data_IF_559940037961
#
_entry.id   IF_559940037961
#
_cell.length_a   1.000
_cell.length_b   1.000
_cell.length_c   1.000
_cell.angle_alpha   90.00
_cell.angle_beta   90.00
_cell.angle_gamma   90.00
#
_symmetry.space_group_name_H-M   'P 1'
#
loop_
_entity.id
_entity.type
_entity.pdbx_description
1 polymer ?
#
# COMPACT_ATOMS: atom_id res chain seq x y z
N UNK A 1 8.58 -9.50 -5.62
CA UNK A 1 9.18 -9.22 -3.86
C UNK A 1 10.26 -9.72 -4.13
N UNK A 2 11.43 -11.26 -3.43
CA UNK A 2 12.84 -11.07 -3.48
C UNK A 2 13.78 -10.53 -4.63
N UNK A 3 13.26 -9.92 -5.54
CA UNK A 3 14.31 -9.10 -6.54
C UNK A 3 14.35 -7.45 -6.11
N UNK A 4 13.29 -7.13 -5.28
CA UNK A 4 12.90 -6.16 -4.71
C UNK A 4 13.74 -5.53 -3.06
N UNK A 5 13.59 -6.60 -2.38
CA UNK A 5 13.54 -6.41 -0.83
C UNK A 5 14.70 -7.23 -0.13
N UNK A 6 15.37 -7.07 0.05
CA UNK A 6 16.48 -7.92 0.91
C UNK A 6 16.05 -8.89 1.83
N UNK A 7 15.12 -8.79 2.44
CA UNK A 7 14.14 -9.63 3.58
C UNK A 7 12.60 -9.76 2.85
N UNK A 8 12.08 -10.97 2.50
CA UNK A 8 10.79 -11.42 2.83
C UNK A 8 10.53 -12.21 4.24
N UNK A 9 9.55 -11.82 4.78
CA UNK A 9 9.67 -12.33 6.46
C UNK A 9 8.23 -12.39 6.03
N UNK A 10 7.91 -14.26 6.40
CA UNK A 10 6.17 -14.90 6.17
C UNK A 10 5.71 -14.40 7.93
N UNK A 11 4.52 -14.10 8.22
CA UNK A 11 4.07 -13.40 9.38
C UNK A 11 2.64 -13.72 9.38
N UNK A 12 2.28 -14.96 10.80
CA UNK A 12 0.74 -15.27 10.77
C UNK A 12 -0.18 -14.25 10.74
N UNK A 13 -1.20 -14.59 9.70
CA UNK A 13 -2.41 -13.76 10.01
C UNK A 13 -3.05 -13.49 10.79
N UNK A 14 -3.03 -11.82 11.19
CA UNK A 14 -4.07 -12.04 12.39
C UNK A 14 -5.44 -11.62 11.94
N UNK A 15 -6.37 -12.25 12.33
CA UNK A 15 -7.80 -11.34 12.29
C UNK A 15 -8.53 -11.21 12.95
N UNK A 16 -9.78 -9.96 12.74
CA UNK A 16 -10.87 -9.40 13.94
C UNK A 16 -11.53 -10.14 13.72
N UNK A 17 -12.40 -11.36 14.45
CA UNK A 17 -13.69 -11.73 14.42
C UNK A 17 -14.46 -10.87 14.55
N UNK A 18 -14.63 -9.62 15.02
CA UNK A 18 -15.62 -8.57 15.34
C UNK A 18 -15.77 -7.53 14.00
N UNK A 19 -16.35 -7.89 13.00
CA UNK A 19 -16.79 -6.75 11.84
C UNK A 19 -17.56 -5.43 12.33
N UNK A 20 -17.98 -5.19 13.39
CA UNK A 20 -19.18 -4.03 13.56
C UNK A 20 -18.37 -3.10 12.75
N UNK A 21 -17.03 -2.16 13.60
CA UNK A 21 -16.43 -0.96 13.52
C UNK A 21 -16.21 -1.37 11.81
N UNK A 22 -15.36 -2.42 11.39
CA UNK A 22 -15.32 -2.06 9.84
C UNK A 22 -16.54 -2.05 8.85
N UNK A 23 -17.48 -2.28 9.28
CA UNK A 23 -18.71 -2.27 8.65
C UNK A 23 -19.11 -0.70 8.76
N UNK A 24 -18.92 -0.27 9.64
CA UNK A 24 -19.43 1.54 9.87
C UNK A 24 -18.47 2.38 9.07
N UNK A 25 -17.16 1.92 8.87
CA UNK A 25 -15.87 2.27 7.97
C UNK A 25 -15.93 2.17 6.54
N UNK A 26 -17.19 1.10 6.06
CA UNK A 26 -16.88 0.70 4.64
C UNK A 26 -15.55 -0.07 4.23
N UNK A 27 -15.11 -0.61 5.65
CA UNK A 27 -13.83 -1.17 4.88
C UNK A 27 -13.70 -2.93 5.90
N UNK A 28 -14.49 -3.90 5.16
CA UNK A 28 -14.59 -5.49 5.53
C UNK A 28 -13.59 -6.20 5.08
N UNK A 29 -12.70 -5.20 4.24
CA UNK A 29 -11.16 -5.79 3.88
C UNK A 29 -10.48 -5.91 5.00
N UNK A 30 -10.30 -4.78 5.82
CA UNK A 30 -9.49 -4.88 7.10
C UNK A 30 -9.53 -5.60 8.06
N UNK A 31 -10.18 -6.91 7.79
CA UNK A 31 -10.46 -8.15 8.71
C UNK A 31 -9.01 -8.49 8.97
N UNK A 32 -7.64 -8.28 8.50
CA UNK A 32 -6.56 -9.09 8.25
C UNK A 32 -5.93 -7.87 9.24
N UNK A 33 -6.06 -6.26 9.62
CA UNK A 33 -5.36 -5.48 9.92
C UNK A 33 -4.67 -5.62 11.12
N UNK A 34 -5.16 -6.15 11.68
CA UNK A 34 -4.08 -6.74 13.00
C UNK A 34 -2.86 -7.59 12.71
N UNK A 35 -2.51 -7.77 11.70
CA UNK A 35 -1.33 -8.22 11.05
C UNK A 35 -0.18 -7.42 11.54
N UNK A 36 -0.39 -6.48 11.27
CA UNK A 36 0.57 -5.29 11.68
C UNK A 36 1.25 -5.28 13.19
N UNK A 37 0.47 -6.04 13.87
CA UNK A 37 1.23 -6.21 15.33
C UNK A 37 2.28 -7.18 14.89
N UNK A 38 2.43 -7.90 13.76
CA UNK A 38 3.65 -8.92 14.13
C UNK A 38 4.82 -7.37 13.24
N UNK A 39 4.84 -6.15 13.11
CA UNK A 39 5.92 -5.65 13.38
C UNK A 39 6.95 -5.36 14.65
N UNK A 40 6.26 -5.39 15.79
CA UNK A 40 6.76 -4.94 17.35
C UNK A 40 7.62 -6.17 17.35
N UNK A 41 7.78 -7.77 16.61
CA UNK A 41 8.05 -8.66 17.06
C UNK A 41 9.31 -8.91 16.78
N UNK A 42 9.90 -7.68 15.44
CA UNK A 42 10.95 -8.26 14.65
C UNK A 42 12.14 -7.33 15.26
N UNK A 43 12.71 -8.11 16.32
CA UNK A 43 13.96 -7.50 17.28
C UNK A 43 14.77 -7.80 16.92
N UNK A 44 15.20 -8.14 16.05
CA UNK A 44 16.08 -8.40 15.11
C UNK A 44 16.72 -7.26 14.27
N UNK A 45 16.03 -5.83 14.64
CA UNK A 45 15.80 -4.60 13.78
C UNK A 45 16.19 -3.40 15.01
N UNK A 46 16.91 -2.69 15.26
CA UNK A 46 16.70 -1.37 15.83
C UNK A 46 15.68 -0.71 16.02
N UNK A 47 15.33 -0.35 14.39
CA UNK A 47 14.11 0.39 14.33
C UNK A 47 13.40 0.08 12.79
N UNK A 48 12.43 0.02 12.46
CA UNK A 48 11.72 0.34 11.30
C UNK A 48 10.54 1.39 10.88
N UNK A 49 11.09 1.99 10.06
CA UNK A 49 10.06 3.32 9.66
C UNK A 49 9.17 1.84 8.64
N UNK A 50 7.84 1.67 9.08
CA UNK A 50 6.90 1.04 8.14
C UNK A 50 6.26 1.79 7.20
N UNK A 51 5.71 1.80 6.12
CA UNK A 51 5.07 1.94 5.01
C UNK A 51 3.61 1.06 4.44
N UNK A 52 2.74 1.62 4.47
CA UNK A 52 1.54 0.53 3.78
C UNK A 52 1.54 0.88 2.01
N UNK A 53 0.97 -0.40 1.70
CA UNK A 53 1.31 -0.84 0.25
C UNK A 53 0.65 -0.01 -1.01
N UNK A 54 -0.04 0.66 -0.40
CA UNK A 54 -0.83 2.06 -1.34
C UNK A 54 -0.51 2.96 -1.23
N UNK A 55 1.07 3.37 -0.72
CA UNK A 55 1.96 4.53 -0.43
C UNK A 55 2.92 4.75 -1.44
N UNK A 56 2.95 5.68 -2.05
CA UNK A 56 4.50 6.60 -3.04
C UNK A 56 5.38 7.25 -2.12
N UNK A 57 6.56 6.46 -1.82
CA UNK A 57 7.59 7.59 -1.97
C UNK A 57 7.61 8.32 -2.80
N UNK A 58 7.96 9.76 -3.09
CA UNK A 58 9.07 10.31 -3.89
C UNK A 58 10.47 10.20 -3.62
N UNK A 59 11.14 10.32 -2.43
CA UNK A 59 12.28 10.21 -1.74
C UNK A 59 12.28 8.89 -0.52
N UNK A 60 13.41 8.82 -0.12
CA UNK A 60 14.25 7.65 0.63
C UNK A 60 14.09 8.66 1.82
N UNK A 61 12.88 8.51 3.32
CA UNK A 61 13.22 9.34 4.39
C UNK A 61 14.07 9.07 5.54
N UNK A 62 15.35 9.05 5.10
CA UNK A 62 16.17 8.30 5.66
C UNK A 62 16.09 8.88 7.29
N UNK A 63 16.01 10.23 7.25
CA UNK A 63 16.14 10.94 8.33
C UNK A 63 14.80 10.43 9.63
N UNK A 64 14.14 9.59 9.44
CA UNK A 64 13.33 9.21 10.30
C UNK A 64 13.77 7.98 11.17
N UNK A 65 14.74 7.26 10.48
CA UNK A 65 15.80 6.41 11.56
C UNK A 65 16.60 7.05 12.86
N UNK A 66 17.16 8.36 12.36
CA UNK A 66 17.15 9.45 13.72
C UNK A 66 16.34 9.72 14.53
N UNK A 67 15.52 9.35 14.91
CA UNK A 67 14.25 9.92 15.98
C UNK A 67 14.65 9.25 17.23
N UNK A 68 14.32 10.36 18.32
CA UNK A 68 14.70 9.80 19.10
C UNK A 68 13.45 9.19 19.93
N UNK A 69 12.24 9.17 19.34
CA UNK A 69 11.05 8.57 19.85
C UNK A 69 11.23 6.79 19.60
N UNK A 70 10.35 6.15 20.36
CA UNK A 70 9.93 4.87 20.52
C UNK A 70 8.54 4.09 19.30
N UNK A 71 7.86 5.39 18.77
CA UNK A 71 6.93 5.67 18.04
C UNK A 71 6.67 6.88 17.80
N UNK A 72 6.43 7.56 16.22
CA UNK A 72 6.08 8.14 15.09
C UNK A 72 5.21 7.85 14.57
N UNK A 73 4.26 8.63 14.47
CA UNK A 73 3.68 8.07 12.90
C UNK A 73 2.62 9.73 12.64
N UNK A 74 2.48 10.23 11.03
CA UNK A 74 1.89 11.26 11.05
C UNK A 74 0.28 11.77 10.87
N UNK A 75 -0.16 12.57 11.37
CA UNK A 75 -1.39 12.53 11.92
C UNK A 75 -2.84 12.34 10.80
N UNK A 76 -3.90 12.17 11.17
CA UNK A 76 -5.10 11.88 10.28
C UNK A 76 -5.45 12.53 10.03
N UNK A 77 -6.09 12.58 8.53
CA UNK A 77 -6.61 14.16 8.21
C UNK A 77 -8.41 14.20 8.09
N UNK A 78 -9.02 13.03 8.90
CA UNK A 78 -10.07 13.04 8.94
C UNK A 78 -10.38 13.09 10.49
N UNK A 79 -9.28 12.72 11.48
CA UNK A 79 -9.30 13.18 12.96
C UNK A 79 -7.91 13.32 13.19
N UNK A 80 -7.73 14.22 13.57
CA UNK A 80 -6.05 15.27 13.58
C UNK A 80 -5.84 14.99 15.11
N UNK A 81 -6.54 14.59 15.67
CA UNK A 81 -6.04 13.93 17.57
C UNK A 81 -4.97 12.45 16.96
N UNK A 82 -5.77 11.62 15.85
CA UNK A 82 -5.74 10.70 15.78
C UNK A 82 -4.16 10.76 14.89
N UNK A 83 -3.16 9.50 14.50
CA UNK A 83 -2.76 9.13 13.64
C UNK A 83 -2.99 8.26 12.67
N UNK A 84 -2.13 8.23 11.57
CA UNK A 84 -2.60 7.50 10.38
C UNK A 84 -1.58 6.38 10.35
N UNK A 85 -1.95 4.97 10.38
CA UNK A 85 -0.79 3.85 10.44
C UNK A 85 -0.25 3.51 9.21
N UNK A 86 -0.41 4.57 8.28
CA UNK A 86 0.08 4.01 6.84
C UNK A 86 1.90 4.53 6.92
N UNK A 87 2.00 5.37 7.66
CA UNK A 87 3.59 5.59 7.99
C UNK A 87 3.65 5.59 9.40
N UNK A 88 4.66 4.50 9.57
CA UNK A 88 5.21 4.75 11.42
C UNK A 88 6.39 4.77 11.27
N UNK A 89 7.28 5.06 12.31
CA UNK A 89 8.41 4.78 12.66
C UNK A 89 8.17 4.05 14.12
N UNK A 90 8.84 3.18 14.45
CA UNK A 90 8.59 2.15 15.70
C UNK A 90 10.25 1.78 15.77
N UNK A 91 10.22 1.37 17.04
CA UNK A 91 11.36 0.47 17.88
C UNK A 91 10.63 -0.92 18.15
N UNK A 92 11.00 -2.51 17.55
CA UNK A 92 10.15 -3.43 18.03
C UNK A 92 10.83 -3.54 19.19
N UNK A 93 9.68 -4.57 19.69
CA UNK A 93 9.34 -4.30 21.26
C UNK A 93 8.14 -5.53 21.91
N UNK A 94 8.94 -6.32 22.28
CA UNK A 94 7.66 -7.74 22.40
C UNK A 94 6.87 -7.59 23.68
N UNK A 95 7.41 -6.31 24.49
CA UNK A 95 6.41 -6.14 25.64
C UNK A 95 4.82 -5.46 24.77
N UNK A 96 4.94 -4.44 23.86
CA UNK A 96 3.99 -3.52 23.38
C UNK A 96 3.24 -4.84 21.66
N UNK A 97 4.23 -5.85 21.22
CA UNK A 97 3.76 -6.99 21.24
C UNK A 97 2.76 -7.43 21.53
N UNK A 98 3.41 -8.18 22.81
CA UNK A 98 1.99 -8.85 23.96
C UNK A 98 0.41 -7.96 23.88
N UNK A 99 1.10 -6.97 24.48
CA UNK A 99 0.37 -5.89 24.73
C UNK A 99 -1.27 -5.64 23.51
N UNK A 100 -0.45 -5.05 22.61
CA UNK A 100 -0.98 -4.76 21.94
C UNK A 100 -2.70 -6.28 20.92
N UNK A 101 -1.78 -7.48 21.23
CA UNK A 101 -2.13 -8.78 20.79
C UNK A 101 -3.19 -9.09 21.91
N UNK A 102 -3.05 -8.95 23.19
CA UNK A 102 -4.41 -8.91 24.36
C UNK A 102 -5.50 -7.90 24.10
N UNK A 103 -4.63 -6.68 23.36
CA UNK A 103 -5.64 -6.28 22.93
C UNK A 103 -6.67 -6.26 21.98
N UNK A 104 -6.07 -6.65 20.71
CA UNK A 104 -6.80 -7.16 19.99
C UNK A 104 -7.61 -8.65 19.67
N UNK A 105 -6.97 -9.40 20.83
CA UNK A 105 -7.92 -11.00 21.30
C UNK A 105 -8.86 -10.63 22.67
N UNK A 106 -9.20 -9.11 22.78
CA UNK A 106 -10.42 -8.79 23.49
C UNK A 106 -10.96 -7.72 22.83
N UNK A 107 -11.17 -7.84 21.30
CA UNK A 107 -11.71 -6.83 20.67
C UNK A 107 -11.40 -5.16 20.63
N UNK A 108 -10.34 -4.76 21.60
CA UNK A 108 -10.12 -3.41 21.96
C UNK A 108 -9.40 -3.04 20.34
N UNK A 109 -10.47 -2.34 20.03
CA UNK A 109 -9.82 -1.26 18.98
C UNK A 109 -11.04 -0.80 18.47
N UNK A 110 -11.05 0.95 18.69
CA UNK A 110 -12.27 1.57 18.39
C UNK A 110 -12.67 1.67 16.95
N UNK A 111 -11.80 1.55 15.74
CA UNK A 111 -12.23 1.46 14.45
C UNK A 111 -12.55 -0.39 14.19
N UNK A 112 -11.96 -1.01 14.97
CA UNK A 112 -11.81 -2.80 14.54
C UNK A 112 -10.47 -2.91 13.64
N UNK A 113 -10.14 -1.80 13.22
CA UNK A 113 -8.37 -1.95 12.55
C UNK A 113 -7.50 -2.17 13.19
N UNK A 114 -6.06 -2.00 12.54
CA UNK A 114 -4.84 -1.54 13.00
C UNK A 114 -4.51 -0.39 13.62
N UNK A 115 -5.54 0.88 12.59
CA UNK A 115 -5.33 2.16 12.94
C UNK A 115 -5.76 2.57 14.53
N UNK A 116 -6.85 1.96 14.76
CA UNK A 116 -7.81 2.24 16.46
C UNK A 116 -6.96 1.43 17.29
N UNK A 117 -6.33 0.17 17.22
CA UNK A 117 -5.59 -0.47 17.76
C UNK A 117 -4.15 0.23 18.11
N UNK A 118 -3.65 0.65 17.42
CA UNK A 118 -2.21 1.52 17.78
C UNK A 118 -2.62 3.08 18.04
N UNK A 119 -3.47 3.44 18.07
CA UNK A 119 -3.85 4.78 18.26
C UNK A 119 -4.16 4.65 19.76
N UNK A 120 -5.09 3.80 20.59
CA UNK A 120 -5.24 3.32 21.85
C UNK A 120 -3.80 3.07 22.43
N UNK A 121 -2.88 2.36 21.86
CA UNK A 121 -1.88 1.44 23.05
C UNK A 121 -1.04 2.90 23.01
N UNK A 122 -0.49 3.35 21.69
CA UNK A 122 0.46 4.26 21.88
C UNK A 122 0.21 6.17 22.37
N UNK A 123 -1.55 6.24 22.89
CA UNK A 123 -1.91 7.30 22.98
C UNK A 123 -0.79 8.22 23.52
N UNK A 124 -0.28 7.78 25.21
CA UNK A 124 0.64 8.49 25.65
C UNK A 124 2.30 9.09 25.39
N UNK A 125 2.19 7.95 24.34
CA UNK A 125 4.02 8.10 24.18
C UNK A 125 4.19 8.40 22.11
N UNK A 126 3.31 8.86 21.62
CA UNK A 126 3.18 8.91 20.63
C UNK A 126 4.09 10.19 19.89
N UNK A 127 4.93 10.65 19.18
CA UNK A 127 5.72 11.37 18.41
C UNK A 127 4.79 11.66 17.06
N UNK A 128 4.16 12.75 17.16
CA UNK A 128 3.81 13.29 16.02
C UNK A 128 5.00 13.67 14.59
N UNK A 129 4.42 12.88 13.80
CA UNK A 129 5.63 13.10 12.26
C UNK A 129 4.76 14.11 11.66
N UNK A 130 5.62 15.43 10.76
CA UNK A 130 4.86 16.14 9.82
C UNK A 130 4.16 15.00 8.42
N UNK A 131 2.91 15.78 8.33
CA UNK A 131 1.97 15.65 7.03
C UNK A 131 2.86 15.01 6.25
N UNK A 132 4.10 15.92 5.54
CA UNK A 132 4.34 15.30 4.42
C UNK A 132 5.24 14.01 4.46
N UNK A 133 5.17 13.49 5.30
CA UNK A 133 5.49 11.84 5.63
C UNK A 133 4.25 10.85 5.03
N UNK A 134 3.03 11.19 5.18
CA UNK A 134 1.89 10.19 4.84
C UNK A 134 0.86 11.48 4.34
N UNK A 135 0.78 11.97 3.27
CA UNK A 135 -0.13 13.07 2.80
C UNK A 135 -1.07 11.97 1.85
N UNK A 136 -2.18 12.16 2.31
CA UNK A 136 -3.32 11.76 2.17
C UNK A 136 -4.24 12.83 0.84
N UNK A 137 -4.72 12.44 0.41
CA UNK A 137 -5.68 12.97 -1.00
C UNK A 137 -6.65 13.33 -0.47
N UNK A 138 -7.38 14.54 -0.36
CA UNK A 138 -8.86 14.75 0.27
C UNK A 138 -9.31 16.30 -0.37
N UNK A 139 -10.69 16.24 -0.75
CA UNK A 139 -11.77 17.04 -1.00
C UNK A 139 -12.00 18.27 0.07
N UNK A 140 -11.55 18.45 0.86
CA UNK A 140 -11.68 19.51 2.30
C UNK A 140 -11.30 20.73 1.99
N UNK A 141 -11.93 21.84 2.20
CA UNK A 141 -11.96 23.01 1.62
C UNK A 141 -10.51 23.72 1.64
N UNK A 142 -9.51 23.51 2.41
CA UNK A 142 -8.14 24.42 2.69
C UNK A 142 -6.95 23.28 1.85
N UNK A 143 -7.62 21.97 1.67
CA UNK A 143 -6.71 21.05 0.70
C UNK A 143 -6.16 21.51 -0.17
N UNK A 144 -6.38 22.18 -1.04
CA UNK A 144 -6.26 22.88 -2.69
C UNK A 144 -4.96 23.51 -2.52
N UNK A 145 -5.28 24.96 -1.04
CA UNK A 145 -3.98 25.76 -1.15
C UNK A 145 -2.80 25.06 -0.33
N UNK A 146 -3.66 24.37 0.83
CA UNK A 146 -2.38 23.61 1.55
C UNK A 146 -1.01 22.63 0.28
N UNK A 147 -1.85 21.98 -0.27
CA UNK A 147 -1.78 21.44 -0.97
C UNK A 147 -0.11 21.84 -2.16
N UNK A 148 -0.78 23.07 -2.81
CA UNK A 148 -0.12 23.98 -3.82
C UNK A 148 1.03 24.54 -2.61
N UNK A 149 1.03 25.12 -1.74
CA UNK A 149 2.38 25.45 -0.73
C UNK A 149 3.27 24.33 -0.19
N UNK A 150 3.09 23.41 0.02
CA UNK A 150 3.64 22.31 0.98
C UNK A 150 4.06 21.64 -0.67
N UNK A 151 3.75 21.09 -1.33
CA UNK A 151 3.60 20.26 -2.33
C UNK A 151 5.46 20.00 -2.49
N UNK A 152 6.73 20.75 -2.71
CA UNK A 152 7.71 21.10 -2.51
C UNK A 152 8.06 19.83 -1.24
N UNK A 153 7.65 19.83 -0.35
CA UNK A 153 8.09 18.97 0.89
C UNK A 153 7.89 17.94 1.08
N UNK A 154 6.47 17.34 -0.19
CA UNK A 154 5.78 15.91 0.03
C UNK A 154 6.57 15.15 0.16
N UNK A 155 6.93 13.76 0.60
CA UNK A 155 8.10 13.00 0.94
C UNK A 155 7.24 11.67 0.62
N UNK A 156 6.21 11.58 0.84
CA UNK A 156 5.30 10.17 0.73
C UNK A 156 3.54 10.69 0.09
N UNK A 157 3.07 9.69 -0.69
CA UNK A 157 1.55 10.33 -0.86
C UNK A 157 0.61 9.24 -0.52
N UNK A 158 0.06 8.56 0.41
CA UNK A 158 -1.02 7.80 0.90
C UNK A 158 -2.24 7.48 0.06
N UNK A 159 -2.60 6.39 -1.25
CA UNK A 159 -3.79 6.43 -1.59
C UNK A 159 -4.69 5.48 -0.94
N UNK A 160 -5.43 6.37 0.25
CA UNK A 160 -6.30 5.61 0.80
C UNK A 160 -7.95 5.30 0.39
N UNK A 161 -8.64 4.50 0.77
CA UNK A 161 -9.84 4.10 0.21
C UNK A 161 -9.73 2.60 -0.52
N UNK A 162 -10.69 2.96 -1.81
CA UNK A 162 -10.85 1.37 -2.49
C UNK A 162 -10.28 1.73 -3.77
N UNK A 163 -10.50 2.85 -4.44
CA UNK A 163 -9.63 3.73 -5.87
C UNK A 163 -8.41 3.95 -5.77
N UNK A 164 -7.65 2.93 -5.92
CA UNK A 164 -6.14 3.05 -6.16
C UNK A 164 -5.62 3.41 -7.45
N UNK A 165 -4.52 3.56 -7.76
CA UNK A 165 -4.05 4.16 -8.76
C UNK A 165 -3.75 3.40 -10.04
N UNK A 166 -3.54 2.18 -9.53
CA UNK A 166 -3.48 0.73 -10.81
C UNK A 166 -4.87 0.29 -11.21
N UNK A 167 -6.17 0.79 -10.66
CA UNK A 167 -7.10 0.63 -11.36
C UNK A 167 -8.13 1.65 -12.42
N UNK A 168 -7.15 2.78 -11.89
CA UNK A 168 -7.86 3.99 -12.80
C UNK A 168 -7.15 3.82 -14.22
N UNK A 169 -5.83 3.26 -14.12
CA UNK A 169 -5.08 2.96 -15.35
C UNK A 169 -4.06 4.29 -15.76
N UNK A 170 -2.95 3.88 -16.70
CA UNK A 170 -1.89 4.52 -16.85
C UNK A 170 -2.57 6.76 -17.98
N UNK A 171 -3.71 6.08 -18.53
CA UNK A 171 -4.12 6.98 -19.92
C UNK A 171 -5.47 7.54 -18.96
N UNK A 172 -5.98 7.42 -18.05
CA UNK A 172 -7.10 8.12 -17.29
C UNK A 172 -5.93 9.85 -17.39
N UNK A 173 -7.41 10.81 -17.96
CA UNK A 173 -6.60 11.81 -18.06
C UNK A 173 -6.70 12.80 -16.68
N UNK A 174 -5.19 12.68 -16.47
CA UNK A 174 -4.96 13.70 -15.18
C UNK A 174 -5.32 15.07 -14.87
N UNK A 175 -5.96 15.52 -15.13
CA UNK A 175 -6.64 17.00 -14.99
C UNK A 175 -5.61 18.29 -13.88
N UNK A 176 -5.81 19.09 -13.69
CA UNK A 176 -4.93 19.90 -13.07
C UNK A 176 -5.55 19.98 -11.82
N UNK A 177 -5.81 18.89 -10.68
CA UNK A 177 -6.38 18.74 -9.82
C UNK A 177 -5.31 18.24 -8.73
N UNK A 178 -4.55 18.27 -7.38
CA UNK A 178 -4.10 17.32 -6.92
C UNK A 178 -3.79 15.89 -6.48
N UNK A 179 -5.08 15.61 -6.79
CA UNK A 179 -5.54 13.68 -7.00
C UNK A 179 -4.64 13.31 -7.89
N UNK A 180 -5.04 14.23 -9.24
CA UNK A 180 -4.56 13.94 -10.22
C UNK A 180 -3.34 13.67 -10.75
N UNK A 181 -2.64 15.22 -10.14
CA UNK A 181 -0.90 15.47 -9.88
C UNK A 181 -0.06 14.03 -9.31
N UNK A 182 -1.12 13.50 -8.25
CA UNK A 182 -0.41 12.61 -7.28
C UNK A 182 -0.63 11.35 -8.01
N UNK A 183 -1.59 10.96 -8.82
CA UNK A 183 -1.80 9.83 -9.77
C UNK A 183 -0.73 9.54 -10.44
N UNK A 184 -0.56 10.78 -11.18
CA UNK A 184 0.58 10.76 -12.20
C UNK A 184 2.40 10.71 -11.46
N UNK A 185 2.24 11.11 -10.46
CA UNK A 185 3.56 11.11 -9.96
C UNK A 185 4.02 9.16 -9.56
N UNK A 186 2.76 8.79 -9.38
CA UNK A 186 2.58 7.44 -8.85
C UNK A 186 3.06 6.68 -10.05
N UNK A 187 2.48 6.52 -11.41
CA UNK A 187 2.71 5.89 -12.42
C UNK A 187 4.44 6.67 -12.94
N UNK A 188 4.66 7.71 -12.66
CA UNK A 188 5.92 8.23 -12.94
C UNK A 188 6.68 7.11 -12.47
N UNK A 189 6.93 7.33 -10.64
CA UNK A 189 7.47 5.96 -9.76
C UNK A 189 7.65 4.58 -10.64
N UNK A 190 6.51 4.23 -10.79
CA UNK A 190 6.29 2.58 -11.13
C UNK A 190 7.10 2.22 -12.70
N UNK A 191 6.78 3.37 -13.73
CA UNK A 191 7.21 3.30 -14.83
C UNK A 191 9.31 3.81 -14.75
N UNK A 192 9.90 3.94 -13.98
CA UNK A 192 10.55 4.88 -13.25
C UNK A 192 11.10 3.31 -13.28
N UNK A 193 10.78 1.90 -12.05
CA UNK A 193 11.55 1.18 -11.60
C UNK A 193 10.95 -0.66 -12.15
N UNK A 194 9.63 -0.61 -13.36
CA UNK A 194 9.12 -1.68 -13.59
C UNK A 194 9.07 -1.65 -14.95
N UNK A 195 9.13 -0.38 -16.16
CA UNK A 195 8.42 -0.67 -17.26
C UNK A 195 10.15 -1.05 -18.04
N UNK A 196 10.76 -0.79 -17.79
CA UNK A 196 12.67 -0.99 -18.42
C UNK A 196 12.69 -2.30 -18.24
N UNK A 197 11.93 -3.58 -17.67
CA UNK A 197 12.15 -4.74 -17.23
C UNK A 197 10.78 -5.76 -18.48
N UNK A 198 10.15 -4.71 -18.21
CA UNK A 198 8.87 -5.39 -19.88
C UNK A 198 9.49 -5.19 -20.70
N UNK A 199 10.36 -4.69 -21.30
CA UNK A 199 11.03 -4.32 -22.49
C UNK A 199 11.20 -5.67 -23.42
N UNK A 200 12.21 -6.12 -22.28
CA UNK A 200 13.16 -7.33 -22.44
C UNK A 200 13.09 -8.30 -22.67
N UNK A 201 11.91 -8.67 -22.50
CA UNK A 201 11.02 -10.38 -22.60
C UNK A 201 10.06 -9.84 -24.13
N UNK A 202 11.24 -10.22 -25.49
CA UNK A 202 10.59 -10.20 -26.41
C UNK A 202 10.38 -11.49 -27.06
N UNK A 203 9.44 -12.19 -26.94
CA UNK A 203 9.12 -13.85 -27.08
C UNK A 203 9.53 -14.08 -28.44
N UNK A 204 10.63 -14.87 -28.54
CA UNK A 204 11.82 -15.21 -29.85
C UNK A 204 10.25 -16.82 -30.24
N UNK A 205 9.32 -16.21 -31.85
CA UNK A 205 8.78 -16.93 -32.01
C UNK A 205 9.26 -17.58 -33.51
N UNK A 206 9.85 -19.02 -33.17
CA UNK A 206 10.49 -20.19 -34.25
C UNK A 206 9.40 -20.18 -34.96
N UNK A 207 9.38 -19.69 -36.43
CA UNK A 207 8.67 -19.90 -37.38
C UNK A 207 9.07 -21.51 -37.58
N UNK A 208 8.18 -22.41 -37.19
CA UNK A 208 8.44 -23.81 -37.91
C UNK A 208 7.06 -24.01 -38.64
N UNK A 209 7.22 -24.17 -39.91
CA UNK A 209 6.78 -24.31 -41.42
C UNK A 209 5.66 -25.48 -41.51
N UNK A 210 4.87 -25.50 -41.19
CA UNK A 210 3.91 -26.22 -41.14
C UNK A 210 2.93 -26.04 -42.53
N UNK A 211 2.68 -27.53 -42.89
CA UNK A 211 1.82 -27.03 -44.32
C UNK A 211 0.66 -27.47 -44.54
N UNK A 212 -0.25 -27.19 -45.05
CA UNK A 212 -1.54 -26.79 -45.37
C UNK A 212 -2.04 -27.88 -46.57
N UNK A 213 -2.82 -28.74 -46.77
CA UNK A 213 -3.99 -28.72 -47.54
C UNK A 213 -5.50 -27.84 -47.67
N UNK A 214 -5.56 -26.86 -48.34
CA UNK A 214 -6.54 -27.35 -49.35
C UNK A 214 -8.36 -27.44 -48.63
N UNK A 215 -9.09 -26.17 -48.89
CA UNK A 215 -10.11 -25.90 -49.99
C UNK A 215 -11.45 -26.58 -50.11
N UNK A 216 -12.39 -25.41 -49.67
CA UNK A 216 -13.94 -25.42 -49.65
C UNK A 216 -14.42 -24.55 -49.78
N UNK A 217 -15.58 -24.16 -50.80
CA UNK A 217 -16.11 -22.98 -51.59
C UNK A 217 -17.75 -23.23 -51.56
N UNK A 218 -18.51 -22.23 -51.54
CA UNK A 218 -18.39 -21.31 -50.80
C UNK A 218 -19.95 -20.77 -50.28
N UNK A 219 -20.39 -19.84 -49.27
CA UNK A 219 -21.50 -19.11 -49.80
C UNK A 219 -21.33 -17.65 -48.47
N UNK A 220 -21.65 -16.55 -49.22
CA UNK A 220 -21.93 -15.66 -48.47
C UNK A 220 -23.22 -14.76 -48.50
N UNK A 221 -23.72 -14.75 -47.23
CA UNK A 221 -24.82 -13.71 -46.85
C UNK A 221 -24.54 -12.83 -45.69
N UNK A 222 -24.80 -11.75 -45.90
CA UNK A 222 -24.55 -10.98 -44.80
C UNK A 222 -25.93 -10.28 -44.11
N UNK A 223 -26.29 -10.59 -42.72
CA UNK A 223 -27.30 -10.19 -41.72
C UNK A 223 -26.71 -9.66 -40.13
N UNK A 224 -27.38 -8.45 -39.81
CA UNK A 224 -27.01 -7.98 -38.67
C UNK A 224 -26.55 -8.60 -37.60
N UNK A 225 -25.69 -8.09 -36.68
CA UNK A 225 -25.54 -7.14 -35.45
C UNK A 225 -26.13 -8.45 -34.21
N UNK A 226 -25.37 -8.36 -33.14
CA UNK A 226 -25.63 -8.31 -31.94
C UNK A 226 -25.06 -10.06 -31.44
N UNK A 227 -23.95 -10.17 -30.73
CA UNK A 227 -23.41 -11.33 -29.83
C UNK A 227 -23.35 -10.86 -28.17
N UNK A 228 -23.82 -11.07 -27.72
CA UNK A 228 -24.22 -10.75 -26.33
C UNK A 228 -23.08 -11.76 -25.88
N UNK A 229 -21.99 -11.31 -25.42
CA UNK A 229 -20.90 -11.50 -24.61
C UNK A 229 -21.16 -11.69 -22.76
N UNK A 230 -20.87 -13.00 -22.40
CA UNK A 230 -20.79 -13.30 -21.41
C UNK A 230 -19.90 -12.46 -21.18
N UNK A 231 -19.13 -12.16 -19.66
CA UNK A 231 -17.93 -12.33 -18.90
C UNK A 231 -17.24 -13.45 -18.71
N UNK A 232 -15.52 -14.05 -18.91
CA UNK A 232 -15.45 -14.96 -18.17
C UNK A 232 -15.08 -14.72 -16.65
N UNK A 233 -14.84 -15.90 -15.87
CA UNK A 233 -14.54 -15.89 -14.64
C UNK A 233 -13.03 -15.86 -14.28
N UNK A 234 -12.60 -15.24 -13.13
CA UNK A 234 -11.01 -15.11 -12.86
C UNK A 234 -10.19 -14.36 -13.63
N UNK A 235 -9.32 -14.09 -12.83
CA UNK A 235 -8.61 -14.14 -11.52
C UNK A 235 -7.23 -12.97 -11.54
N UNK A 236 -7.14 -12.57 -10.30
CA UNK A 236 -6.90 -12.67 -8.85
C UNK A 236 -6.95 -11.77 -7.73
N UNK A 237 -7.18 -11.89 -6.44
CA UNK A 237 -7.33 -10.96 -5.39
C UNK A 237 -5.36 -9.98 -5.52
N UNK A 238 -5.61 -8.96 -5.52
CA UNK A 238 -4.48 -8.38 -5.46
C UNK A 238 -4.42 -8.12 -3.89
N UNK A 239 -3.12 -8.86 -3.61
CA UNK A 239 -2.76 -9.10 -2.17
C UNK A 239 -2.08 -7.47 -1.97
N UNK A 240 -2.51 -6.75 -1.13
CA UNK A 240 -2.31 -5.52 -0.45
C UNK A 240 -1.17 -5.72 0.67
N UNK A 241 -0.08 -6.03 0.05
CA UNK A 241 0.84 -6.18 1.17
C UNK A 241 2.25 -5.14 0.98
N UNK A 242 2.24 -4.79 3.28
CA UNK A 242 2.79 -4.61 3.82
C UNK A 242 4.16 -4.13 3.33
N UNK A 243 4.97 -2.83 3.43
CA UNK A 243 6.32 -2.26 3.13
C UNK A 243 7.03 -1.66 4.47
N UNK A 244 8.17 -2.01 4.73
CA UNK A 244 8.69 -1.86 5.72
C UNK A 244 10.62 -1.23 5.61
N UNK A 245 10.64 -0.14 5.95
CA UNK A 245 11.91 0.33 5.67
C UNK A 245 12.95 0.02 7.45
N UNK A 246 14.21 -0.58 6.92
CA UNK A 246 14.89 -1.08 7.84
C UNK A 246 16.63 -0.51 8.19
N UNK A 247 16.66 -0.35 9.21
CA UNK A 247 18.34 -0.18 9.26
C UNK A 247 18.57 -1.26 10.55
N UNK A 248 19.48 -1.45 9.69
CA UNK A 248 20.67 -2.55 10.81
C UNK A 248 22.23 -1.97 10.96
N UNK A 249 22.21 -2.12 12.03
CA UNK A 249 23.59 -1.63 12.26
C UNK A 249 24.97 -1.71 11.76
N UNK A 250 25.49 -0.85 11.49
CA UNK A 250 26.62 -0.94 10.33
C UNK A 250 26.82 -0.85 8.95
N UNK A 251 26.32 0.45 8.47
CA UNK A 251 26.41 0.80 6.78
C UNK A 251 25.39 0.55 5.81
N UNK A 252 24.29 0.51 6.08
CA UNK A 252 23.64 -0.35 5.09
C UNK A 252 21.90 -0.56 5.16
N UNK A 253 21.07 0.38 4.78
CA UNK A 253 19.51 0.56 5.05
C UNK A 253 19.06 -0.45 4.15
N UNK A 254 18.08 -1.27 4.75
CA UNK A 254 17.63 -2.49 3.70
C UNK A 254 16.04 -2.46 3.64
N UNK A 255 15.89 -2.79 2.47
CA UNK A 255 14.12 -2.97 2.27
C UNK A 255 13.82 -4.34 2.83
N UNK A 256 12.51 -4.27 3.65
CA UNK A 256 11.92 -5.11 3.97
C UNK A 256 10.54 -5.56 3.49
N UNK A 257 10.45 -6.83 3.35
CA UNK A 257 8.58 -7.14 3.05
C UNK A 257 7.88 -8.21 4.25
N UNK A 258 6.88 -7.98 4.53
CA UNK A 258 6.15 -8.42 5.72
C UNK A 258 5.20 -9.06 4.67
N UNK A 259 4.98 -10.44 4.54
CA UNK A 259 4.22 -11.17 3.44
C UNK A 259 3.21 -11.72 4.21
N UNK A 260 1.73 -11.58 4.13
CA UNK A 260 0.70 -12.09 4.62
C UNK A 260 0.27 -13.81 3.96
N UNK A 261 0.51 -14.97 4.45
CA UNK A 261 -0.01 -15.89 3.39
C UNK A 261 -1.65 -15.51 3.28
#
# INVERSE_FOLDING_TARGET
LKTVYDYVLPVPRIRNEQPANLRLMNRSDLHSAFTKINLWKQTQFSRIVYIDADIVAYRAPDELFELPHAFSAAPDIGWPDLVNTGVMVLVPNMGDYYAMLAMADRGISFDGADQGLINMHFKHSLNRLSFTYNVTPSAHYQYVPAYRHFQSSISMVHFIGANKPWFSGRNASHGDTPFDEMVGRWWAVYDRHYRAQESDVQPSYRQTSGQRPSQGIVDATLASAHPSTKLPPGSDEAKNTSQAYIEQRADSHGLVHVETP
#
